data_IF_788156511323
#
_entry.id   IF_788156511323
#
_cell.length_a   1.000
_cell.length_b   1.000
_cell.length_c   1.000
_cell.angle_alpha   90.00
_cell.angle_beta   90.00
_cell.angle_gamma   90.00
#
_symmetry.space_group_name_H-M   'P 1'
#
loop_
_entity.id
_entity.type
_entity.pdbx_description
1 polymer ?
#
# COMPACT_ATOMS: atom_id res chain seq x y z
N UNK A 1 13.48 -13.03 22.94
CA UNK A 1 15.01 -12.25 22.61
C UNK A 1 14.33 -11.13 22.30
N UNK A 2 14.61 -9.80 22.36
CA UNK A 2 14.59 -8.47 21.86
C UNK A 2 15.92 -8.09 21.63
N UNK A 3 16.07 -7.88 20.32
CA UNK A 3 16.98 -7.75 19.79
C UNK A 3 16.71 -6.22 19.22
N UNK A 4 17.72 -5.33 19.83
CA UNK A 4 17.80 -4.25 20.04
C UNK A 4 18.68 -3.89 18.72
N UNK A 5 18.01 -3.04 17.82
CA UNK A 5 18.79 -2.61 16.50
C UNK A 5 20.01 -1.87 16.59
N UNK A 6 21.33 -2.46 15.98
CA UNK A 6 22.39 -1.75 16.22
C UNK A 6 22.25 0.08 15.62
N UNK A 7 23.47 0.88 16.08
CA UNK A 7 23.72 1.93 15.87
C UNK A 7 24.17 2.71 14.92
N UNK A 8 24.72 1.79 14.23
CA UNK A 8 25.72 1.70 13.33
C UNK A 8 25.12 2.38 11.73
N UNK A 9 25.64 3.06 10.94
CA UNK A 9 24.71 3.98 9.71
C UNK A 9 25.86 3.37 8.47
N UNK A 10 24.88 2.82 7.44
CA UNK A 10 25.70 1.73 6.33
C UNK A 10 26.23 2.97 5.60
N UNK A 11 25.39 4.28 6.02
CA UNK A 11 25.79 5.30 4.57
C UNK A 11 26.71 5.99 4.64
N UNK A 12 27.05 6.48 6.48
CA UNK A 12 28.70 6.67 6.74
C UNK A 12 29.56 5.96 7.21
N UNK A 13 29.29 4.94 6.88
CA UNK A 13 30.01 3.76 7.75
C UNK A 13 30.93 4.40 9.11
N UNK A 14 29.75 4.90 10.07
CA UNK A 14 30.22 5.28 10.87
C UNK A 14 29.06 4.99 12.13
N UNK A 15 28.84 5.26 13.28
CA UNK A 15 27.74 5.77 13.92
C UNK A 15 26.38 6.77 13.69
N UNK A 16 25.33 6.31 13.84
CA UNK A 16 24.83 7.27 13.42
C UNK A 16 24.24 8.54 14.23
N UNK A 17 24.28 10.05 12.88
CA UNK A 17 24.25 11.05 14.25
C UNK A 17 23.15 12.06 14.14
N UNK A 18 21.76 11.24 14.63
CA UNK A 18 20.88 11.20 14.50
C UNK A 18 20.41 12.62 14.13
N UNK A 19 19.84 13.92 14.99
CA UNK A 19 19.62 15.23 14.44
C UNK A 19 20.17 16.04 13.50
N UNK A 20 21.65 15.45 13.39
CA UNK A 20 22.49 15.90 12.17
C UNK A 20 22.31 15.13 10.42
N UNK A 21 21.34 14.32 10.51
CA UNK A 21 21.27 13.78 9.09
C UNK A 21 19.94 14.03 9.00
N UNK A 22 19.69 14.41 7.95
CA UNK A 22 18.35 14.96 7.20
C UNK A 22 17.36 13.55 6.97
N UNK A 23 17.91 12.58 6.94
CA UNK A 23 17.48 11.07 7.42
C UNK A 23 16.86 10.51 8.81
N UNK A 24 17.11 11.66 9.86
CA UNK A 24 16.16 11.08 11.09
C UNK A 24 14.88 11.92 11.50
N UNK A 25 13.80 11.25 11.15
CA UNK A 25 12.45 11.79 11.19
C UNK A 25 12.20 10.90 11.89
N UNK A 26 10.93 11.74 12.09
CA UNK A 26 10.01 11.46 13.37
C UNK A 26 8.84 10.74 12.16
N UNK A 27 8.76 9.48 13.10
CA UNK A 27 7.61 8.57 12.26
C UNK A 27 6.35 8.42 13.34
N UNK A 28 4.92 9.12 12.79
CA UNK A 28 3.99 9.03 13.69
C UNK A 28 2.97 7.90 13.03
N UNK A 29 2.30 7.24 13.77
CA UNK A 29 1.07 6.63 12.83
C UNK A 29 0.66 5.32 13.62
N UNK A 30 0.29 4.38 13.40
CA UNK A 30 -0.27 3.02 13.48
C UNK A 30 0.49 2.21 12.93
N UNK A 31 1.37 0.97 14.00
CA UNK A 31 2.11 0.29 13.82
C UNK A 31 1.06 -0.58 12.57
N UNK A 32 1.76 -1.16 11.67
CA UNK A 32 0.53 -2.20 11.06
C UNK A 32 0.26 -3.75 11.35
N UNK A 33 0.71 -4.19 11.53
CA UNK A 33 0.69 -5.61 12.49
C UNK A 33 0.15 -5.71 14.18
N UNK A 34 0.27 -4.74 14.87
CA UNK A 34 0.17 -4.76 16.23
C UNK A 34 -1.21 -3.64 16.44
N UNK A 35 -1.19 -2.70 15.78
CA UNK A 35 -2.03 -1.95 16.21
C UNK A 35 -1.93 -0.54 16.77
N UNK A 36 -0.68 -1.05 17.34
CA UNK A 36 -0.26 0.09 18.48
C UNK A 36 0.74 1.53 17.69
N UNK A 37 0.09 2.51 18.13
CA UNK A 37 0.39 3.91 18.00
C UNK A 37 1.80 4.14 18.09
N UNK A 38 2.19 4.52 16.97
CA UNK A 38 4.10 4.70 16.95
C UNK A 38 4.39 6.55 16.78
N UNK A 39 5.00 6.92 17.86
CA UNK A 39 5.39 8.62 17.59
C UNK A 39 6.85 8.03 18.41
N UNK A 40 8.34 8.13 17.21
CA UNK A 40 9.62 7.83 17.34
C UNK A 40 10.15 8.35 16.54
N UNK A 41 11.17 8.91 16.95
CA UNK A 41 12.02 9.34 15.92
C UNK A 41 13.62 8.25 15.62
N UNK A 42 13.52 7.95 14.33
CA UNK A 42 14.58 6.98 13.73
C UNK A 42 14.76 7.48 12.25
N UNK A 43 15.93 6.53 11.90
CA UNK A 43 16.34 6.81 10.23
C UNK A 43 15.62 6.01 9.36
N UNK A 44 15.01 7.22 8.50
CA UNK A 44 14.15 6.60 7.80
C UNK A 44 14.37 5.46 7.13
N UNK A 45 15.48 4.94 6.80
CA UNK A 45 15.89 3.64 6.27
C UNK A 45 15.74 2.64 6.99
N UNK A 46 15.86 3.25 8.35
CA UNK A 46 15.63 1.86 9.35
C UNK A 46 13.96 1.73 9.21
N UNK A 47 13.08 2.49 8.75
CA UNK A 47 11.48 2.32 8.96
C UNK A 47 10.92 1.60 7.87
N UNK A 48 12.32 2.04 6.73
CA UNK A 48 11.47 1.40 5.00
C UNK A 48 11.25 0.02 5.62
N UNK A 49 11.71 -1.40 6.43
CA UNK A 49 11.05 -2.68 6.42
C UNK A 49 9.13 -2.26 6.78
N UNK A 50 9.20 -1.72 7.65
CA UNK A 50 7.90 -1.25 7.92
C UNK A 50 6.97 -0.68 7.09
N UNK A 51 6.98 0.28 6.31
CA UNK A 51 6.77 1.23 5.59
C UNK A 51 6.17 0.17 4.50
N UNK A 52 7.15 -0.62 3.75
CA UNK A 52 7.00 -1.76 2.74
C UNK A 52 5.75 -2.42 3.36
N UNK A 53 5.83 -2.88 4.25
CA UNK A 53 4.75 -3.86 4.81
C UNK A 53 3.60 -3.02 4.75
N UNK A 54 3.53 -2.11 4.97
CA UNK A 54 2.32 -0.97 5.26
C UNK A 54 2.06 -0.98 3.65
N UNK A 55 2.77 -0.39 3.20
CA UNK A 55 2.56 -0.26 1.82
C UNK A 55 2.18 -1.63 0.94
N UNK A 56 2.51 -2.73 1.11
CA UNK A 56 2.02 -3.94 0.65
C UNK A 56 0.53 -4.48 1.30
N UNK A 57 0.34 -4.34 2.21
CA UNK A 57 -0.80 -4.28 3.04
C UNK A 57 -2.10 -3.84 2.16
N UNK A 58 -1.25 -1.83 2.00
CA UNK A 58 -2.65 -1.07 1.01
C UNK A 58 -3.00 -1.74 -0.30
N UNK A 59 -1.77 -2.08 -1.27
CA UNK A 59 -2.29 -3.21 -2.12
C UNK A 59 -2.91 -4.28 -2.18
N UNK A 60 -2.51 -5.05 -1.66
CA UNK A 60 -3.43 -6.10 -1.14
C UNK A 60 -4.87 -5.93 -0.83
N UNK A 61 -5.35 -4.75 0.03
CA UNK A 61 -6.38 -4.35 0.12
C UNK A 61 -7.28 -3.91 -1.04
N UNK A 62 -6.16 -3.01 -2.32
CA UNK A 62 -6.92 -2.51 -3.47
C UNK A 62 -7.34 -3.60 -4.12
N UNK A 63 -6.08 -4.66 -4.37
CA UNK A 63 -6.61 -5.50 -5.02
C UNK A 63 -7.96 -6.58 -4.53
N UNK A 64 -8.15 -6.67 -3.33
CA UNK A 64 -9.08 -7.52 -2.71
C UNK A 64 -10.92 -6.51 -2.97
N UNK A 65 -10.32 -5.33 -3.36
CA UNK A 65 -11.52 -4.18 -3.60
C UNK A 65 -11.89 -4.66 -4.94
N UNK A 66 -10.63 -4.77 -5.74
CA UNK A 66 -11.25 -4.81 -7.39
C UNK A 66 -11.83 -6.17 -7.65
N UNK A 67 -11.45 -6.98 -7.09
CA UNK A 67 -11.81 -8.56 -7.09
C UNK A 67 -13.07 -8.37 -6.43
N UNK A 68 -13.73 -7.80 -5.40
CA UNK A 68 -14.71 -7.54 -4.93
C UNK A 68 -15.98 -7.01 -6.35
N UNK A 69 -15.07 -6.11 -6.47
CA UNK A 69 -15.84 -5.17 -7.80
C UNK A 69 -15.92 -6.02 -9.18
N UNK A 70 -15.51 -6.84 -9.53
CA UNK A 70 -15.22 -8.03 -10.58
C UNK A 70 -16.34 -8.90 -10.21
N UNK A 71 -16.79 -9.30 -8.97
CA UNK A 71 -17.51 -10.51 -8.80
C UNK A 71 -19.12 -9.93 -8.79
N UNK A 72 -19.25 -8.90 -8.52
CA UNK A 72 -20.42 -8.26 -8.23
C UNK A 72 -20.81 -7.47 -9.73
N UNK A 73 -20.09 -7.08 -10.74
CA UNK A 73 -20.63 -7.21 -11.79
C UNK A 73 -20.75 -8.38 -12.88
N UNK A 74 -20.08 -9.71 -12.34
CA UNK A 74 -20.41 -10.77 -12.85
C UNK A 74 -21.78 -11.92 -12.32
N UNK A 75 -22.03 -11.14 -10.99
CA UNK A 75 -23.41 -11.12 -10.76
C UNK A 75 -24.34 -10.11 -11.36
N UNK A 76 -24.45 -8.93 -11.55
CA UNK A 76 -25.12 -8.20 -12.49
C UNK A 76 -25.62 -9.00 -13.41
N UNK A 77 -24.79 -9.67 -13.94
CA UNK A 77 -24.46 -9.91 -15.64
C UNK A 77 -25.14 -11.29 -16.04
N UNK A 78 -25.21 -11.91 -14.76
CA UNK A 78 -25.27 -13.53 -14.70
C UNK A 78 -26.97 -14.39 -16.25
N UNK A 79 -26.49 -15.28 -16.80
CA UNK A 79 -26.87 -15.44 -17.79
C UNK A 79 -27.17 -14.12 -19.31
N UNK A 80 -26.14 -13.57 -19.13
CA UNK A 80 -25.72 -12.65 -20.58
C UNK A 80 -24.44 -13.25 -21.01
N UNK A 81 -23.82 -13.18 -22.20
CA UNK A 81 -22.93 -13.73 -22.85
C UNK A 81 -21.63 -12.79 -22.81
N UNK A 82 -20.45 -12.69 -22.40
CA UNK A 82 -19.86 -11.90 -22.85
C UNK A 82 -19.59 -10.79 -23.85
N UNK A 83 -19.68 -11.87 -25.08
CA UNK A 83 -19.70 -10.99 -26.12
C UNK A 83 -20.69 -10.00 -26.41
N UNK A 84 -22.33 -9.94 -25.75
CA UNK A 84 -23.42 -9.74 -25.76
C UNK A 84 -23.42 -8.11 -24.74
N UNK A 85 -22.25 -8.48 -23.53
CA UNK A 85 -22.21 -6.70 -22.58
C UNK A 85 -21.33 -6.64 -23.41
N UNK A 86 -20.68 -6.65 -24.09
CA UNK A 86 -19.24 -5.79 -24.43
C UNK A 86 -19.63 -5.06 -25.88
N UNK A 87 -20.55 -5.89 -26.55
CA UNK A 87 -21.58 -5.26 -28.05
C UNK A 87 -22.64 -4.06 -27.24
N UNK A 88 -23.16 -4.30 -25.84
CA UNK A 88 -24.11 -3.63 -25.74
C UNK A 88 -23.36 -1.91 -24.85
N UNK A 89 -22.08 -2.54 -24.56
CA UNK A 89 -21.63 -1.65 -23.66
C UNK A 89 -20.89 -0.53 -25.34
N UNK A 90 -19.96 -0.97 -26.19
CA UNK A 90 -19.87 0.06 -27.39
C UNK A 90 -20.85 0.59 -28.01
N UNK A 91 -22.10 -0.25 -28.14
CA UNK A 91 -23.29 0.69 -28.69
C UNK A 91 -23.83 1.65 -27.93
N UNK A 92 -23.85 1.87 -26.92
CA UNK A 92 -23.43 3.04 -25.71
C UNK A 92 -23.17 3.79 -25.84
N UNK A 93 -21.48 3.73 -25.79
CA UNK A 93 -20.39 4.75 -25.82
C UNK A 93 -20.67 5.38 -27.25
N UNK A 94 -20.62 4.94 -28.22
CA UNK A 94 -21.21 5.67 -29.96
C UNK A 94 -22.36 6.68 -29.61
N UNK A 95 -23.77 5.74 -28.46
CA UNK A 95 -24.73 6.31 -28.57
C UNK A 95 -24.56 8.31 -27.72
N UNK A 96 -23.56 7.99 -26.67
CA UNK A 96 -23.74 9.00 -25.71
C UNK A 96 -22.22 10.27 -26.19
N UNK A 97 -21.89 9.36 -27.19
CA UNK A 97 -20.80 10.48 -27.90
C UNK A 97 -20.97 11.31 -29.00
N UNK A 98 -22.34 11.17 -29.56
CA UNK A 98 -22.74 11.95 -30.49
C UNK A 98 -24.14 12.81 -30.22
#
# INVERSE_FOLDING_TARGET
MKIEPGTHCPLLDKECIQFKCVLWTQLRGTHPQTGQEVDEYSCAIAWLPMLLIENAKEVKQGAAATESFRNVMLELNKGTPPEVIEDRAMRRAIKDGS
#
